data_IF_503281445962
#
_entry.id   IF_503281445962
#
_cell.length_a   1.000
_cell.length_b   1.000
_cell.length_c   1.000
_cell.angle_alpha   90.00
_cell.angle_beta   90.00
_cell.angle_gamma   90.00
#
_symmetry.space_group_name_H-M   'P 1'
#
loop_
_entity.id
_entity.type
_entity.pdbx_description
1 polymer ?
#
# COMPACT_ATOMS: atom_id res chain seq x y z
N UNK A 1 -0.17 -58.03 16.38
CA UNK A 1 -1.34 -58.71 17.33
C UNK A 1 -1.96 -57.64 17.61
N UNK A 2 -3.29 -57.12 17.32
CA UNK A 2 -3.85 -55.93 17.62
C UNK A 2 -4.96 -56.63 19.40
N UNK A 3 -5.00 -55.78 19.71
CA UNK A 3 -7.10 -55.57 19.67
C UNK A 3 -7.68 -54.43 19.46
N UNK A 4 -8.68 -54.18 18.75
CA UNK A 4 -9.94 -52.85 18.67
C UNK A 4 -10.92 -53.24 19.50
N UNK A 5 -11.30 -52.01 20.05
CA UNK A 5 -13.00 -51.79 20.44
C UNK A 5 -12.55 -50.63 21.47
N UNK A 6 -13.24 -49.47 21.67
CA UNK A 6 -14.62 -49.50 21.01
C UNK A 6 -14.90 -47.64 20.98
N UNK A 7 -15.77 -46.74 20.61
CA UNK A 7 -15.80 -45.19 20.29
C UNK A 7 -16.72 -45.04 21.76
N UNK A 8 -16.68 -43.74 21.69
CA UNK A 8 -18.14 -42.84 22.30
C UNK A 8 -17.56 -41.46 21.87
N UNK A 9 -19.01 -41.00 21.06
CA UNK A 9 -19.38 -39.75 20.93
C UNK A 9 -19.39 -39.07 21.80
N UNK A 10 -19.14 -37.70 22.00
CA UNK A 10 -19.98 -36.27 22.52
C UNK A 10 -20.04 -34.84 21.70
N UNK A 11 -21.14 -35.10 21.19
CA UNK A 11 -21.37 -33.72 20.53
C UNK A 11 -21.81 -32.56 21.55
N UNK A 12 -21.41 -31.16 21.45
CA UNK A 12 -22.47 -30.01 22.12
C UNK A 12 -22.12 -29.08 20.84
N UNK A 13 -22.88 -28.38 20.55
CA UNK A 13 -24.39 -28.25 21.25
C UNK A 13 -24.80 -26.43 20.69
N UNK A 14 -24.88 -25.86 19.93
CA UNK A 14 -25.41 -24.88 19.51
C UNK A 14 -26.98 -24.76 19.51
N UNK A 15 -26.92 -23.88 20.56
CA UNK A 15 -28.50 -23.39 20.60
C UNK A 15 -28.40 -21.77 21.56
N UNK A 16 -28.69 -20.68 20.37
CA UNK A 16 -29.30 -19.61 20.76
C UNK A 16 -30.77 -19.68 21.06
N UNK A 17 -31.47 -18.62 21.64
CA UNK A 17 -32.24 -17.31 21.05
C UNK A 17 -32.33 -16.38 22.34
N UNK A 18 -33.04 -15.22 21.73
CA UNK A 18 -33.34 -14.06 22.16
C UNK A 18 -32.70 -12.74 23.47
N UNK A 19 -33.02 -11.88 23.28
CA UNK A 19 -33.47 -10.55 22.80
C UNK A 19 -33.90 -9.30 24.01
N UNK A 20 -32.91 -8.11 23.33
CA UNK A 20 -33.73 -7.11 23.69
C UNK A 20 -32.75 -6.51 25.20
N UNK A 21 -32.37 -5.42 24.89
CA UNK A 21 -32.29 -3.57 25.08
C UNK A 21 -31.47 -2.98 25.07
N UNK A 22 -30.97 -2.00 24.42
CA UNK A 22 -30.19 -1.01 23.87
C UNK A 22 -30.97 -0.05 25.10
N UNK A 23 -29.74 0.79 25.73
CA UNK A 23 -30.52 2.30 25.22
C UNK A 23 -28.97 3.44 24.61
N UNK A 24 -29.09 3.76 23.88
CA UNK A 24 -28.95 4.92 22.75
C UNK A 24 -27.99 6.08 23.93
N UNK A 25 -27.32 6.54 23.44
CA UNK A 25 -26.17 8.04 24.00
C UNK A 25 -26.35 8.89 22.71
N UNK A 26 -26.80 9.71 22.68
CA UNK A 26 -26.77 10.68 21.07
C UNK A 26 -26.42 12.27 21.54
N UNK A 27 -25.39 12.73 21.51
CA UNK A 27 -25.34 14.32 21.89
C UNK A 27 -25.66 15.24 20.09
N UNK A 28 -26.78 15.54 19.63
CA UNK A 28 -27.32 16.40 18.66
C UNK A 28 -26.62 17.57 17.87
N UNK A 29 -27.14 17.23 16.62
CA UNK A 29 -26.55 18.55 15.44
C UNK A 29 -27.37 19.97 15.88
N UNK A 30 -26.96 20.88 15.48
CA UNK A 30 -27.46 21.72 15.87
C UNK A 30 -28.34 22.42 14.73
N UNK A 31 -29.56 22.94 14.69
CA UNK A 31 -30.61 23.17 13.71
C UNK A 31 -30.81 24.27 12.87
N UNK A 32 -31.34 24.07 11.70
CA UNK A 32 -31.23 25.09 11.20
C UNK A 32 -32.45 26.28 10.97
N UNK A 33 -32.40 27.71 10.82
CA UNK A 33 -33.41 28.98 11.29
C UNK A 33 -33.49 28.70 9.90
N UNK A 34 -34.95 28.69 8.93
CA UNK A 34 -35.06 29.54 7.87
C UNK A 34 -35.66 30.83 7.91
N UNK A 35 -35.37 31.46 6.82
CA UNK A 35 -35.80 32.48 6.37
C UNK A 35 -36.05 32.85 4.91
N UNK A 36 -37.36 32.68 3.97
CA UNK A 36 -37.48 32.71 2.60
C UNK A 36 -36.38 33.69 1.74
N UNK A 37 -36.76 33.54 0.31
CA UNK A 37 -35.89 34.05 -0.98
C UNK A 37 -36.30 35.46 -0.97
N UNK A 38 -35.35 35.94 -1.78
CA UNK A 38 -35.38 37.46 -2.48
C UNK A 38 -34.31 37.07 -3.78
N UNK A 39 -35.22 37.03 -4.80
CA UNK A 39 -34.47 37.35 -6.32
C UNK A 39 -34.17 38.65 -6.22
N UNK A 40 -32.55 38.53 -6.94
CA UNK A 40 -32.00 39.78 -7.52
C UNK A 40 -31.28 39.23 -8.71
N UNK A 41 -31.58 39.60 -9.60
CA UNK A 41 -30.63 39.30 -11.04
C UNK A 41 -29.57 40.42 -10.91
N UNK A 42 -28.38 40.06 -11.67
CA UNK A 42 -27.34 40.14 -12.74
C UNK A 42 -26.43 39.74 -12.33
N UNK A 43 -25.49 39.07 -13.29
CA UNK A 43 -24.63 38.22 -13.36
C UNK A 43 -23.19 38.85 -13.83
N UNK A 44 -21.48 38.44 -13.99
CA UNK A 44 -21.70 37.50 -14.93
C UNK A 44 -21.29 35.94 -14.69
N UNK A 45 -21.27 35.20 -15.83
CA UNK A 45 -21.22 33.73 -16.15
C UNK A 45 -19.44 33.74 -15.78
N UNK A 46 -19.73 32.51 -14.38
CA UNK A 46 -18.37 31.57 -14.59
C UNK A 46 -18.60 30.46 -14.82
N UNK A 47 -18.22 29.78 -16.21
CA UNK A 47 -18.22 28.05 -16.52
C UNK A 47 -18.41 27.19 -15.50
N UNK A 48 -19.49 26.83 -15.42
CA UNK A 48 -19.85 25.61 -14.49
C UNK A 48 -19.30 23.90 -15.24
N UNK A 49 -18.29 23.91 -14.86
CA UNK A 49 -17.80 22.40 -15.34
C UNK A 49 -16.43 21.76 -14.51
N UNK A 50 -17.05 21.49 -13.31
CA UNK A 50 -15.74 20.89 -12.22
C UNK A 50 -17.15 19.67 -11.51
N UNK A 51 -16.93 18.26 -12.13
CA UNK A 51 -17.60 17.28 -11.49
C UNK A 51 -16.82 17.10 -10.19
N UNK A 52 -17.84 16.49 -9.25
CA UNK A 52 -17.61 16.34 -7.28
C UNK A 52 -16.80 14.94 -7.62
N UNK A 53 -15.81 15.42 -7.35
CA UNK A 53 -14.56 14.22 -6.95
C UNK A 53 -15.30 13.28 -6.02
N UNK A 54 -15.44 12.06 -5.36
CA UNK A 54 -16.02 11.44 -4.34
C UNK A 54 -15.13 11.73 -3.31
N UNK A 55 -14.63 12.23 -2.65
CA UNK A 55 -13.72 11.93 -1.54
C UNK A 55 -14.74 11.91 -0.79
N UNK A 56 -14.00 10.79 -0.47
CA UNK A 56 -14.82 9.88 0.94
C UNK A 56 -14.09 10.60 2.45
N UNK A 57 -15.41 12.09 2.72
CA UNK A 57 -15.06 12.89 3.74
C UNK A 57 -13.76 13.60 3.76
N UNK A 58 -13.93 14.72 3.13
CA UNK A 58 -13.41 16.40 3.36
C UNK A 58 -13.53 16.28 4.64
N UNK A 59 -12.91 16.24 5.65
CA UNK A 59 -12.80 17.38 7.08
C UNK A 59 -12.05 18.43 6.58
N UNK A 60 -12.37 19.60 6.24
CA UNK A 60 -11.86 21.18 5.80
C UNK A 60 -10.40 20.94 6.54
N UNK A 61 -9.61 20.51 5.71
CA UNK A 61 -8.29 20.93 6.13
C UNK A 61 -7.43 21.74 7.64
N UNK A 62 -8.64 23.05 6.95
CA UNK A 62 -8.30 23.73 8.55
C UNK A 62 -8.88 23.58 9.74
N UNK A 63 -9.71 22.60 9.89
CA UNK A 63 -10.29 21.43 11.13
C UNK A 63 -9.33 20.75 11.64
N UNK A 64 -8.19 20.50 11.24
CA UNK A 64 -7.37 19.34 11.78
C UNK A 64 -6.54 20.32 13.13
N UNK A 65 -6.63 19.29 13.90
CA UNK A 65 -5.87 20.08 15.02
C UNK A 65 -3.65 20.29 14.76
N UNK A 66 -3.31 21.66 14.87
CA UNK A 66 -2.33 21.93 14.60
C UNK A 66 -0.92 20.44 14.30
N UNK A 67 -0.97 19.83 14.78
CA UNK A 67 -0.08 18.36 15.33
C UNK A 67 -0.49 17.30 14.61
N UNK A 68 -1.33 17.44 13.77
CA UNK A 68 -1.94 16.07 12.75
C UNK A 68 -1.27 16.54 11.54
N UNK A 69 -0.72 15.06 10.91
CA UNK A 69 -0.38 15.46 9.61
C UNK A 69 -1.24 14.64 8.91
N UNK A 70 -1.08 15.20 7.87
CA UNK A 70 -2.30 14.14 6.49
C UNK A 70 -1.76 14.14 5.44
N UNK A 71 -1.72 12.51 5.45
CA UNK A 71 -1.36 11.58 4.43
C UNK A 71 -2.69 10.93 3.12
N UNK A 72 -2.20 11.57 2.17
CA UNK A 72 -3.29 10.86 0.93
C UNK A 72 -2.76 9.41 0.57
N UNK A 73 -3.72 8.74 0.82
CA UNK A 73 -3.60 6.90 0.00
C UNK A 73 -4.36 7.28 -0.49
N UNK A 74 -3.37 6.71 -2.39
CA UNK A 74 -3.26 6.54 -3.54
C UNK A 74 -3.61 5.32 -3.77
N UNK A 75 -4.90 4.95 -4.17
CA UNK A 75 -4.98 3.96 -5.14
C UNK A 75 -5.17 4.46 -6.87
N UNK A 76 -4.29 3.95 -7.04
CA UNK A 76 -4.05 4.28 -8.96
C UNK A 76 -5.16 4.22 -9.55
N UNK A 77 -5.13 2.79 -9.32
CA UNK A 77 -6.35 2.21 -10.22
C UNK A 77 -8.01 2.84 -10.07
N UNK A 78 -9.13 2.50 -10.40
CA UNK A 78 -10.63 2.71 -10.56
C UNK A 78 -11.62 2.23 -9.71
N UNK A 79 -10.95 1.46 -9.08
CA UNK A 79 -11.80 0.16 -7.62
C UNK A 79 -11.98 0.68 -6.81
N UNK A 80 -12.93 0.91 -6.42
CA UNK A 80 -13.04 2.23 -5.05
C UNK A 80 -13.01 0.48 -3.83
N UNK A 81 -13.05 -0.76 -4.20
CA UNK A 81 -13.52 -1.49 -3.44
C UNK A 81 -11.56 -1.86 -2.77
N UNK A 82 -10.69 -1.96 -3.71
CA UNK A 82 -9.37 -1.93 -3.78
C UNK A 82 -8.94 -0.98 -2.33
N UNK A 83 -9.50 0.49 -2.44
CA UNK A 83 -9.25 1.32 -1.65
C UNK A 83 -9.84 1.37 -0.22
N UNK A 84 -11.21 0.60 -0.40
CA UNK A 84 -11.95 0.40 0.92
C UNK A 84 -11.21 -0.32 1.56
N UNK A 85 -10.65 -2.04 1.10
CA UNK A 85 -9.65 -2.56 1.53
C UNK A 85 -8.77 -2.12 2.40
N UNK A 86 -7.95 -0.96 2.20
CA UNK A 86 -7.10 -0.42 2.63
C UNK A 86 -7.18 -0.07 4.21
N UNK A 87 -8.29 0.79 4.41
CA UNK A 87 -9.09 1.52 6.03
C UNK A 87 -8.32 0.34 6.56
N UNK A 88 -9.11 -0.61 6.75
CA UNK A 88 -9.06 -0.98 7.93
C UNK A 88 -7.48 -1.74 8.93
N UNK A 89 -6.97 -1.75 7.81
CA UNK A 89 -5.58 -2.27 7.69
C UNK A 89 -4.81 -0.83 8.42
N UNK A 90 -4.92 0.60 7.86
CA UNK A 90 -4.17 1.95 8.19
C UNK A 90 -5.11 1.99 10.05
N UNK A 91 -6.17 2.08 9.91
CA UNK A 91 -6.99 2.24 11.18
C UNK A 91 -6.23 1.22 12.45
N UNK A 92 -6.26 -0.14 11.74
CA UNK A 92 -4.95 -1.06 13.13
C UNK A 92 -4.15 -0.94 13.58
N UNK A 93 -3.39 0.23 12.82
CA UNK A 93 -2.07 0.68 13.15
C UNK A 93 -1.83 1.67 14.31
N UNK A 94 -3.36 2.34 14.18
CA UNK A 94 -2.93 3.54 15.44
C UNK A 94 -2.09 4.53 15.00
N UNK A 95 -2.20 5.02 14.38
CA UNK A 95 -1.11 6.29 14.22
C UNK A 95 -1.56 7.62 14.85
N UNK A 96 -1.21 8.12 16.31
CA UNK A 96 -1.57 9.33 16.80
C UNK A 96 -1.19 10.04 16.25
N UNK A 97 -2.20 11.19 15.65
CA UNK A 97 -0.98 12.66 15.17
C UNK A 97 -1.08 12.69 13.78
N UNK A 98 -1.53 11.52 13.25
CA UNK A 98 -1.45 11.05 11.34
C UNK A 98 -3.07 10.96 11.04
N UNK A 99 -3.51 12.00 10.01
CA UNK A 99 -4.48 11.68 9.19
C UNK A 99 -4.81 10.72 8.15
N UNK A 100 -4.99 9.90 7.89
CA UNK A 100 -5.14 9.10 6.11
C UNK A 100 -6.23 9.40 5.66
N UNK A 101 -5.81 10.05 4.68
CA UNK A 101 -7.15 10.67 3.45
C UNK A 101 -7.13 9.29 2.08
N UNK A 102 -8.19 9.58 1.66
CA UNK A 102 -8.17 8.34 0.28
C UNK A 102 -8.63 8.71 -0.88
N UNK A 103 -7.47 8.31 -1.74
CA UNK A 103 -7.68 8.57 -3.38
C UNK A 103 -8.23 7.39 -4.51
N UNK A 104 -9.14 7.22 -4.78
CA UNK A 104 -9.78 6.26 -6.00
C UNK A 104 -9.13 7.28 -7.32
N UNK A 105 -8.71 6.32 -8.14
CA UNK A 105 -8.54 7.42 -9.71
C UNK A 105 -10.27 7.06 -10.16
N UNK A 106 -10.16 8.35 -10.92
CA UNK A 106 -11.73 8.54 -11.76
C UNK A 106 -12.38 7.54 -12.48
N UNK A 107 -13.79 6.82 -12.03
CA UNK A 107 -13.78 5.62 -12.83
C UNK A 107 -14.52 6.56 -14.59
N UNK A 108 -15.02 7.35 -14.33
CA UNK A 108 -16.08 8.19 -15.46
C UNK A 108 -15.84 8.87 -16.04
N UNK A 109 -14.28 9.39 -16.11
CA UNK A 109 -14.21 10.85 -16.41
C UNK A 109 -12.59 10.56 -17.50
N UNK A 110 -11.93 11.30 -18.17
CA UNK A 110 -11.21 10.70 -19.21
C UNK A 110 -10.45 12.38 -18.72
N UNK A 111 -9.27 11.94 -19.61
CA UNK A 111 -8.08 12.80 -19.44
C UNK A 111 -7.55 12.81 -20.90
N UNK A 112 -7.13 14.09 -21.24
CA UNK A 112 -6.69 14.36 -22.85
C UNK A 112 -4.83 14.94 -22.44
N UNK A 113 -4.21 13.96 -23.24
CA UNK A 113 -2.78 14.05 -23.45
C UNK A 113 -2.62 15.25 -24.04
N UNK A 114 -1.22 15.81 -23.60
CA UNK A 114 -0.46 16.88 -25.15
C UNK A 114 -0.29 16.48 -26.20
N UNK A 115 -0.42 15.02 -26.51
CA UNK A 115 -0.55 14.54 -27.64
C UNK A 115 -2.33 14.83 -28.19
N UNK A 116 -2.76 14.91 -27.80
CA UNK A 116 -4.39 14.87 -27.98
C UNK A 116 -4.71 13.34 -28.10
N UNK A 117 -4.15 12.77 -27.47
CA UNK A 117 -4.82 11.41 -27.28
C UNK A 117 -5.75 11.04 -25.84
N UNK A 118 -7.03 10.32 -25.43
CA UNK A 118 -7.58 10.48 -24.86
C UNK A 118 -7.53 9.35 -23.54
N UNK A 119 -7.25 9.50 -22.48
CA UNK A 119 -7.03 8.39 -21.42
C UNK A 119 -8.28 8.43 -20.57
N UNK A 120 -8.44 6.84 -20.11
CA UNK A 120 -9.52 6.42 -19.40
C UNK A 120 -8.75 6.03 -18.01
N UNK A 121 -8.99 5.85 -16.71
CA UNK A 121 -8.52 4.94 -15.66
C UNK A 121 -9.07 3.37 -15.59
N UNK A 122 -7.80 2.72 -15.76
CA UNK A 122 -7.48 1.36 -15.76
C UNK A 122 -8.35 0.75 -13.69
N UNK A 123 -9.44 -0.58 -14.39
CA UNK A 123 -9.72 -0.88 -13.24
C UNK A 123 -9.00 -1.54 -12.38
N UNK A 124 -7.60 -2.14 -12.95
CA UNK A 124 -6.52 -3.14 -12.30
C UNK A 124 -5.41 -2.84 -13.37
N UNK A 125 -4.33 -2.47 -12.21
CA UNK A 125 -3.21 -2.42 -12.76
C UNK A 125 -2.32 -3.68 -12.67
N UNK A 126 -2.21 -4.69 -14.10
CA UNK A 126 -1.47 -6.00 -14.37
C UNK A 126 -0.55 -5.66 -14.75
N UNK A 127 0.08 -5.06 -15.30
CA UNK A 127 1.03 -4.99 -16.11
C UNK A 127 2.16 -3.63 -16.08
N UNK A 128 3.22 -3.43 -15.90
CA UNK A 128 4.32 -2.42 -16.30
C UNK A 128 3.31 -1.07 -17.26
N UNK A 129 2.95 -1.58 -18.18
CA UNK A 129 2.34 -0.28 -19.07
C UNK A 129 0.96 -0.03 -18.55
N UNK A 130 0.15 -0.56 -17.50
CA UNK A 130 -1.07 -0.13 -16.67
C UNK A 130 -0.50 1.17 -16.06
N UNK A 131 0.45 0.42 -15.22
CA UNK A 131 0.99 1.15 -13.98
C UNK A 131 1.61 2.60 -14.81
N UNK A 132 1.89 2.88 -16.33
CA UNK A 132 2.09 3.86 -17.03
C UNK A 132 1.11 5.00 -16.95
N UNK A 133 0.60 4.14 -17.32
CA UNK A 133 -1.15 4.58 -17.69
C UNK A 133 -1.93 5.19 -16.88
N UNK A 134 -1.82 4.58 -15.93
CA UNK A 134 -3.04 4.77 -14.80
C UNK A 134 -2.24 6.01 -14.00
N UNK A 135 -0.68 5.95 -13.80
CA UNK A 135 0.62 7.51 -13.85
C UNK A 135 -0.42 8.67 -14.65
N UNK A 136 -0.08 8.25 -15.98
CA UNK A 136 -0.35 9.75 -16.62
C UNK A 136 -1.80 10.07 -16.70
N UNK A 137 -3.05 8.68 -16.18
CA UNK A 137 -4.46 9.52 -16.03
C UNK A 137 -4.33 9.70 -14.76
N UNK A 138 -3.77 9.79 -13.45
CA UNK A 138 -3.82 10.33 -12.45
C UNK A 138 -3.64 10.99 -12.00
N UNK A 139 -2.43 11.92 -12.23
CA UNK A 139 -1.79 12.82 -12.17
C UNK A 139 -2.46 14.20 -12.28
N UNK A 140 -3.15 14.54 -13.33
CA UNK A 140 -4.29 15.96 -13.70
C UNK A 140 -5.24 15.97 -12.06
N UNK A 141 -5.61 15.00 -12.30
CA UNK A 141 -6.57 14.95 -10.45
C UNK A 141 -6.36 15.18 -9.66
N UNK A 142 -4.73 14.64 -9.38
CA UNK A 142 -3.70 14.86 -7.91
C UNK A 142 -3.18 15.91 -7.95
N UNK A 143 -2.70 16.65 -9.11
CA UNK A 143 -1.74 17.94 -9.22
C UNK A 143 -2.53 19.07 -7.91
N UNK A 144 -3.65 19.29 -8.31
CA UNK A 144 -4.20 20.14 -7.38
C UNK A 144 -4.36 20.04 -5.71
N UNK A 145 -4.12 18.58 -5.27
CA UNK A 145 -4.33 17.71 -4.32
C UNK A 145 -2.08 17.76 -3.41
N UNK A 146 -1.85 18.21 -4.24
CA UNK A 146 -0.24 18.16 -3.43
C UNK A 146 0.15 19.45 -2.85
N UNK A 147 -0.51 20.95 -2.91
CA UNK A 147 -0.84 21.70 -1.87
C UNK A 147 -1.08 21.39 -0.24
N UNK A 148 -1.93 20.35 -0.44
CA UNK A 148 -3.02 20.38 0.49
C UNK A 148 -2.77 18.90 1.69
N UNK A 149 -1.80 17.84 1.27
CA UNK A 149 -1.11 16.77 2.26
C UNK A 149 0.24 17.11 2.43
N UNK A 150 0.64 16.54 3.57
CA UNK A 150 1.75 16.61 3.76
C UNK A 150 2.98 14.76 3.70
N UNK A 151 2.02 13.96 3.44
CA UNK A 151 2.32 13.00 2.69
C UNK A 151 1.66 12.42 1.42
N UNK A 152 2.30 11.28 0.71
CA UNK A 152 1.52 10.64 -0.45
C UNK A 152 1.79 9.42 -0.82
N UNK A 153 1.07 8.38 -0.44
CA UNK A 153 1.61 6.50 -0.24
C UNK A 153 0.84 6.34 -2.14
N UNK A 154 1.52 6.18 -2.64
CA UNK A 154 0.93 5.48 -4.08
C UNK A 154 0.92 3.98 -3.64
N UNK A 155 -0.55 3.16 -3.39
CA UNK A 155 -0.71 2.06 -3.31
C UNK A 155 -0.82 1.13 -4.03
N UNK A 156 -0.23 0.85 -5.16
CA UNK A 156 0.04 -0.27 -6.03
C UNK A 156 1.34 -0.64 -6.01
N UNK A 157 1.67 -1.90 -5.67
CA UNK A 157 2.70 -2.72 -5.71
C UNK A 157 3.32 -2.73 -6.98
N UNK A 158 4.24 -1.71 -7.56
CA UNK A 158 4.76 -1.29 -9.01
C UNK A 158 5.77 -0.68 -9.05
N UNK A 159 7.03 -0.64 -9.67
CA UNK A 159 8.05 0.63 -9.59
C UNK A 159 7.04 1.94 -10.38
N UNK A 160 5.74 1.95 -9.48
CA UNK A 160 4.80 2.93 -10.55
C UNK A 160 5.48 4.28 -10.62
N UNK A 161 5.61 5.00 -11.71
CA UNK A 161 6.18 6.35 -11.72
C UNK A 161 5.69 7.18 -11.68
N UNK A 162 4.02 7.64 -10.90
CA UNK A 162 3.45 8.19 -10.36
C UNK A 162 4.15 8.77 -8.91
N UNK A 163 4.57 8.09 -8.35
CA UNK A 163 5.66 7.99 -7.18
C UNK A 163 6.63 8.98 -7.63
N UNK A 164 7.47 8.99 -9.09
CA UNK A 164 8.26 10.18 -9.45
C UNK A 164 7.96 11.30 -9.83
N UNK A 165 6.58 11.04 -10.59
CA UNK A 165 5.81 12.62 -10.61
C UNK A 165 5.31 13.04 -9.40
N UNK A 166 4.90 12.80 -8.51
CA UNK A 166 4.42 13.13 -7.28
C UNK A 166 5.38 14.03 -6.46
N UNK A 167 7.05 13.22 -6.56
CA UNK A 167 8.07 13.90 -6.16
C UNK A 167 8.61 14.99 -7.01
N UNK A 168 8.06 15.06 -8.11
CA UNK A 168 8.97 16.08 -8.72
C UNK A 168 7.96 17.27 -8.83
N UNK A 169 6.45 17.06 -8.68
CA UNK A 169 5.63 18.26 -8.21
C UNK A 169 5.54 18.79 -6.89
N UNK A 170 5.90 17.64 -5.65
CA UNK A 170 6.66 18.60 -4.59
C UNK A 170 7.79 19.70 -4.69
N UNK A 171 8.67 18.73 -5.23
CA UNK A 171 9.70 19.71 -5.30
C UNK A 171 9.99 21.11 -5.47
N UNK A 172 8.97 21.00 -7.02
CA UNK A 172 8.53 22.68 -7.90
C UNK A 172 7.54 23.08 -6.69
N UNK A 173 6.99 22.78 -5.71
CA UNK A 173 5.95 23.68 -4.61
C UNK A 173 6.72 24.25 -3.65
N UNK A 174 8.14 23.64 -3.24
CA UNK A 174 8.75 23.48 -2.02
C UNK A 174 10.14 24.44 -2.40
N UNK A 175 10.57 24.61 -4.11
CA UNK A 175 11.35 25.81 -4.71
C UNK A 175 10.45 27.36 -4.61
N UNK A 176 9.01 26.56 -4.69
CA UNK A 176 8.58 28.02 -5.15
C UNK A 176 8.10 28.57 -4.12
N UNK A 177 8.21 28.04 -2.93
CA UNK A 177 7.63 28.14 -1.53
C UNK A 177 8.63 28.97 -0.80
N UNK A 178 9.98 28.37 -1.31
CA UNK A 178 11.55 28.60 -0.95
C UNK A 178 12.25 30.68 -1.07
N UNK A 179 11.73 30.63 -2.46
CA UNK A 179 11.73 31.83 -3.35
C UNK A 179 11.11 33.32 -2.44
N UNK A 180 9.74 32.34 -1.91
CA UNK A 180 9.32 33.81 -1.08
C UNK A 180 9.60 33.87 0.26
N UNK A 181 11.03 33.11 1.31
CA UNK A 181 11.34 32.93 2.64
C UNK A 181 12.42 33.13 2.85
N UNK A 182 12.97 33.69 3.89
CA UNK A 182 14.63 34.39 4.24
C UNK A 182 14.84 33.03 4.02
N UNK A 183 16.66 32.64 3.91
CA UNK A 183 17.38 31.60 3.92
C UNK A 183 17.10 30.84 5.27
N UNK A 184 16.74 31.52 6.55
CA UNK A 184 16.73 30.88 7.91
C UNK A 184 15.53 30.36 8.21
N UNK A 185 14.75 30.55 7.22
CA UNK A 185 13.36 29.71 7.54
C UNK A 185 13.00 28.52 6.58
N UNK A 186 12.82 27.48 7.13
CA UNK A 186 12.86 26.27 6.30
C UNK A 186 11.21 26.27 6.15
N UNK A 187 11.35 25.64 4.43
CA UNK A 187 10.25 25.22 3.94
C UNK A 187 9.35 23.86 4.54
N UNK A 188 8.59 23.28 4.64
CA UNK A 188 7.92 22.52 4.86
C UNK A 188 7.81 21.10 3.92
N UNK A 189 8.72 20.63 4.32
CA UNK A 189 8.78 19.36 3.28
C UNK A 189 7.60 18.43 3.54
N UNK A 190 7.28 17.76 2.20
CA UNK A 190 6.06 17.01 1.92
C UNK A 190 7.26 15.86 1.21
N UNK A 191 6.20 14.63 1.86
CA UNK A 191 7.11 13.22 1.29
C UNK A 191 6.10 12.36 0.69
N UNK A 192 6.87 11.53 0.02
CA UNK A 192 5.74 10.45 -1.11
C UNK A 192 7.21 9.83 -1.27
N UNK A 193 5.85 8.02 -1.12
CA UNK A 193 6.67 6.78 -1.62
C UNK A 193 5.63 5.85 -1.89
N UNK A 194 5.89 4.77 -2.87
CA UNK A 194 4.88 3.67 -3.09
C UNK A 194 5.07 2.51 -2.14
N UNK A 195 4.13 1.49 -2.18
CA UNK A 195 4.51 0.97 -1.20
C UNK A 195 5.25 -0.54 -1.60
N UNK A 196 5.60 -0.42 -3.18
CA UNK A 196 6.70 -0.91 -3.67
C UNK A 196 7.93 -0.53 -2.85
N UNK A 197 8.23 0.42 -2.77
CA UNK A 197 9.63 0.91 -2.52
C UNK A 197 9.87 0.76 -1.26
N UNK A 198 8.35 0.91 -0.14
CA UNK A 198 8.50 0.71 1.39
C UNK A 198 8.77 -0.55 1.52
N UNK A 199 7.86 -1.61 0.48
CA UNK A 199 7.90 -3.09 1.26
C UNK A 199 9.28 -3.55 0.98
N UNK A 200 10.15 -3.10 0.02
CA UNK A 200 11.42 -3.48 -0.27
C UNK A 200 12.54 -2.95 0.91
N UNK A 201 11.96 -1.58 1.46
CA UNK A 201 13.09 -0.99 2.54
C UNK A 201 13.13 -1.48 3.33
N UNK A 202 11.47 -1.65 3.94
CA UNK A 202 11.18 -2.62 4.94
C UNK A 202 11.92 -4.13 5.32
N UNK A 203 11.52 -4.87 3.91
CA UNK A 203 11.96 -6.24 4.08
C UNK A 203 13.94 -6.05 3.92
N UNK A 204 14.43 -5.40 3.58
CA UNK A 204 15.72 -5.10 3.58
C UNK A 204 16.20 -4.71 5.13
N UNK A 205 15.63 -4.10 6.19
CA UNK A 205 15.91 -3.64 7.26
C UNK A 205 15.71 -4.68 7.78
N UNK A 206 14.28 -5.61 7.93
CA UNK A 206 14.38 -6.53 8.93
C UNK A 206 15.63 -8.47 8.54
N UNK A 207 16.15 -8.16 7.71
CA UNK A 207 17.21 -9.02 7.38
C UNK A 207 18.18 -8.72 7.60
N UNK A 208 19.19 -7.20 7.61
CA UNK A 208 20.07 -6.69 7.27
C UNK A 208 20.32 -6.38 8.22
N UNK A 209 21.92 -7.60 8.55
CA UNK A 209 22.27 -7.55 10.54
C UNK A 209 24.08 -7.96 9.71
N UNK A 210 24.65 -7.36 10.85
CA UNK A 210 26.06 -7.84 10.53
C UNK A 210 26.74 -8.78 11.71
N UNK A 211 27.39 -9.92 11.60
CA UNK A 211 27.67 -11.10 12.48
C UNK A 211 29.04 -11.06 13.10
N UNK A 212 29.83 -11.08 13.83
CA UNK A 212 30.97 -11.99 14.00
C UNK A 212 31.25 -13.06 12.92
N UNK A 213 32.59 -12.96 12.27
CA UNK A 213 32.85 -14.72 11.86
C UNK A 213 33.28 -15.25 12.58
N UNK A 214 33.40 -16.46 12.53
CA UNK A 214 33.69 -17.60 13.42
C UNK A 214 35.54 -17.85 13.38
N UNK A 215 35.87 -17.26 12.28
CA UNK A 215 37.06 -16.51 12.04
C UNK A 215 38.26 -16.09 12.91
N UNK A 216 39.24 -16.59 13.56
CA UNK A 216 39.88 -16.29 14.41
C UNK A 216 39.98 -14.75 14.09
N UNK A 217 39.90 -13.83 13.54
CA UNK A 217 40.31 -12.54 12.71
C UNK A 217 38.76 -12.08 13.30
N UNK A 218 38.93 -10.56 14.52
CA UNK A 218 38.06 -9.54 14.80
C UNK A 218 37.34 -9.40 13.52
N UNK A 219 36.52 -9.94 12.54
CA UNK A 219 36.29 -9.89 11.37
C UNK A 219 34.73 -9.92 11.36
N UNK A 220 33.76 -9.31 10.76
CA UNK A 220 32.60 -8.80 10.71
C UNK A 220 32.11 -9.24 9.18
N UNK A 221 31.09 -9.88 8.89
CA UNK A 221 30.60 -10.35 8.03
C UNK A 221 28.45 -9.83 7.93
N UNK A 222 27.93 -9.62 6.33
CA UNK A 222 26.75 -8.94 6.51
C UNK A 222 26.33 -10.17 6.75
N UNK A 223 24.74 -10.63 7.01
CA UNK A 223 24.36 -11.63 6.58
C UNK A 223 23.59 -11.35 5.43
N UNK A 224 23.91 -13.48 5.27
CA UNK A 224 23.35 -13.82 3.68
C UNK A 224 21.54 -13.88 2.99
N UNK A 225 21.19 -13.67 4.54
CA UNK A 225 19.50 -13.66 4.47
C UNK A 225 18.94 -12.32 3.45
N UNK A 226 18.00 -13.25 2.53
CA UNK A 226 17.24 -12.74 1.60
C UNK A 226 16.28 -11.82 1.78
N UNK A 227 15.01 -11.41 0.93
CA UNK A 227 13.84 -11.45 1.11
C UNK A 227 13.52 -11.56 -0.51
N UNK A 228 11.99 -12.25 -0.74
CA UNK A 228 11.29 -12.50 -1.73
C UNK A 228 9.94 -11.79 -2.06
N UNK A 229 9.64 -11.72 -3.40
CA UNK A 229 7.76 -11.09 -3.45
C UNK A 229 7.30 -12.02 -3.48
N UNK A 230 5.64 -12.08 -3.27
CA UNK A 230 5.20 -13.12 -3.48
C UNK A 230 3.92 -12.26 -3.93
N UNK A 231 3.44 -11.84 -5.44
CA UNK A 231 2.44 -11.23 -6.42
C UNK A 231 2.03 -12.20 -6.93
N UNK A 232 0.73 -11.40 -7.75
CA UNK A 232 -0.10 -11.76 -8.37
C UNK A 232 -0.18 -12.40 -9.97
N UNK A 233 -0.12 -11.76 -10.94
CA UNK A 233 -0.02 -12.63 -12.32
C UNK A 233 1.50 -12.44 -12.43
N UNK A 234 2.02 -14.05 -13.58
CA UNK A 234 2.78 -13.86 -13.94
C UNK A 234 4.23 -12.92 -14.57
N UNK A 235 3.04 -11.83 -14.80
CA UNK A 235 4.13 -10.73 -15.92
C UNK A 235 5.09 -10.14 -14.63
N UNK A 236 4.66 -9.90 -13.30
CA UNK A 236 5.10 -9.26 -12.48
C UNK A 236 6.51 -10.03 -12.06
N UNK A 237 6.99 -11.15 -12.37
CA UNK A 237 7.86 -11.76 -11.58
C UNK A 237 9.08 -11.17 -12.56
N UNK A 238 8.96 -11.00 -13.88
CA UNK A 238 10.72 -10.12 -14.46
C UNK A 238 10.05 -8.63 -13.80
N UNK A 239 9.06 -8.19 -14.11
CA UNK A 239 9.16 -6.52 -13.76
C UNK A 239 9.30 -6.14 -12.33
N UNK A 240 9.05 -6.85 -11.62
CA UNK A 240 9.58 -6.86 -10.00
C UNK A 240 11.07 -7.14 -9.35
N UNK A 241 11.41 -8.18 -10.18
CA UNK A 241 12.43 -8.59 -10.05
C UNK A 241 13.77 -7.26 -10.84
N UNK A 242 13.36 -6.56 -12.21
CA UNK A 242 13.73 -5.47 -12.83
C UNK A 242 14.15 -4.20 -11.53
N UNK A 243 12.80 -4.16 -11.44
CA UNK A 243 12.36 -2.95 -10.61
C UNK A 243 13.71 -2.91 -9.24
N UNK A 244 13.74 -4.10 -8.63
CA UNK A 244 14.41 -4.53 -7.44
C UNK A 244 15.72 -4.12 -7.85
N UNK A 245 15.99 -4.69 -8.95
CA UNK A 245 17.50 -4.37 -9.45
C UNK A 245 17.85 -3.00 -9.59
N UNK A 246 17.21 -2.33 -9.91
CA UNK A 246 17.29 -1.03 -10.35
C UNK A 246 17.48 -0.43 -9.18
N UNK A 247 16.22 -0.60 -7.94
CA UNK A 247 15.91 0.36 -6.51
C UNK A 247 17.29 0.28 -6.27
N UNK A 248 18.10 -1.03 -6.27
CA UNK A 248 19.06 -1.79 -5.52
C UNK A 248 20.59 -1.12 -6.46
N UNK A 249 20.28 -0.62 -6.83
CA UNK A 249 22.03 -0.37 -7.72
C UNK A 249 22.57 -1.21 -8.48
N UNK A 250 21.55 -2.27 -8.86
CA UNK A 250 22.32 -3.41 -9.34
C UNK A 250 22.23 -3.34 -11.05
N UNK A 251 22.15 -1.97 -11.83
CA UNK A 251 21.69 -1.96 -13.07
C UNK A 251 21.27 -2.92 -13.66
N UNK A 252 20.02 -3.57 -13.02
CA UNK A 252 19.14 -4.16 -13.33
C UNK A 252 19.21 -5.71 -13.83
N UNK A 253 20.28 -5.75 -13.38
CA UNK A 253 20.47 -7.43 -13.21
C UNK A 253 20.35 -8.07 -11.69
N UNK A 254 19.09 -8.80 -11.64
CA UNK A 254 18.66 -9.65 -10.17
C UNK A 254 19.37 -10.48 -9.93
N UNK A 255 20.37 -11.08 -10.86
CA UNK A 255 21.00 -12.20 -10.05
C UNK A 255 22.48 -11.31 -9.39
N UNK A 256 22.64 -10.14 -9.95
CA UNK A 256 23.41 -9.44 -8.76
C UNK A 256 23.54 -8.72 -7.35
N UNK A 257 22.36 -8.87 -6.94
CA UNK A 257 21.26 -8.59 -5.93
C UNK A 257 21.23 -9.51 -4.58
N UNK A 258 22.13 -9.47 -4.15
CA UNK A 258 22.87 -10.57 -3.39
C UNK A 258 21.89 -10.86 -1.84
N UNK A 259 21.01 -10.08 -1.74
CA UNK A 259 20.07 -10.01 -0.81
C UNK A 259 18.38 -10.33 -1.27
N UNK A 260 18.41 -10.64 -2.72
CA UNK A 260 16.96 -10.65 -3.19
C UNK A 260 16.58 -12.32 -3.88
N UNK A 261 15.88 -12.73 -3.04
CA UNK A 261 15.60 -13.95 -3.27
C UNK A 261 14.72 -14.36 -5.22
N UNK A 262 14.07 -13.48 -4.95
CA UNK A 262 13.29 -13.22 -6.45
C UNK A 262 11.79 -13.21 -5.97
N UNK A 263 10.90 -13.34 -7.26
CA UNK A 263 9.14 -13.22 -7.10
C UNK A 263 9.00 -14.28 -7.85
N UNK A 264 7.38 -15.11 -6.51
CA UNK A 264 6.68 -16.03 -7.08
C UNK A 264 5.50 -15.18 -7.17
N UNK A 265 4.30 -16.16 -7.85
CA UNK A 265 3.54 -15.73 -7.96
C UNK A 265 2.02 -16.60 -8.10
N UNK A 266 1.27 -15.90 -7.80
CA UNK A 266 -0.11 -16.78 -7.75
C UNK A 266 -0.63 -17.31 -8.80
N UNK A 267 -0.33 -16.50 -10.06
CA UNK A 267 -0.64 -16.69 -11.32
C UNK A 267 -2.33 -16.57 -11.24
N UNK A 268 -2.82 -15.50 -11.06
CA UNK A 268 -4.53 -15.05 -10.42
C UNK A 268 -3.67 -13.04 -11.08
N UNK A 269 -4.51 -12.68 -11.32
CA UNK A 269 -4.58 -10.86 -11.89
C UNK A 269 -4.74 -10.59 -10.36
N UNK A 270 -5.00 -9.06 -10.14
CA UNK A 270 -4.92 -8.70 -9.60
C UNK A 270 -6.78 -8.40 -9.13
N UNK A 271 -7.45 -8.10 -9.99
CA UNK A 271 -8.85 -8.17 -9.69
C UNK A 271 -9.23 -9.97 -9.64
N UNK A 272 -8.51 -10.88 -9.79
CA UNK A 272 -9.20 -11.98 -9.69
C UNK A 272 -8.68 -12.51 -8.64
N UNK A 273 -8.22 -12.08 -7.43
CA UNK A 273 -7.77 -12.01 -6.23
C UNK A 273 -8.73 -12.17 -5.39
N UNK A 274 -10.07 -11.41 -5.81
CA UNK A 274 -11.31 -10.80 -5.06
C UNK A 274 -12.36 -11.49 -5.58
N UNK A 275 -11.94 -12.09 -6.84
CA UNK A 275 -13.24 -12.77 -7.25
C UNK A 275 -13.50 -14.15 -6.78
N UNK A 276 -12.08 -14.97 -6.71
CA UNK A 276 -11.12 -16.22 -6.95
C UNK A 276 -11.99 -16.88 -5.05
N UNK A 277 -12.23 -18.03 -5.11
CA UNK A 277 -12.90 -18.59 -3.88
C UNK A 277 -11.87 -18.28 -2.99
N UNK A 278 -11.61 -18.14 -1.71
CA UNK A 278 -10.78 -17.64 -0.78
C UNK A 278 -9.55 -19.07 -0.36
N UNK A 279 -10.52 -20.40 -0.66
CA UNK A 279 -9.40 -21.10 -0.40
C UNK A 279 -8.75 -21.41 -1.43
N UNK A 280 -8.94 -21.44 -2.76
CA UNK A 280 -7.65 -21.42 -3.87
C UNK A 280 -7.04 -20.54 -3.32
N UNK A 281 -7.37 -18.99 -3.46
CA UNK A 281 -6.04 -18.18 -3.46
C UNK A 281 -5.48 -18.49 -2.40
N UNK A 282 -5.79 -18.87 -1.33
CA UNK A 282 -4.63 -19.13 0.10
C UNK A 282 -4.00 -20.52 -1.01
N UNK A 283 -4.58 -21.42 -1.46
CA UNK A 283 -3.89 -23.00 -1.81
C UNK A 283 -2.56 -21.82 -2.27
N UNK A 284 -2.52 -20.82 -3.71
CA UNK A 284 -1.78 -20.93 -4.79
C UNK A 284 -0.98 -19.72 -4.05
N UNK A 285 -0.94 -19.02 -2.84
CA UNK A 285 -0.61 -18.50 -2.20
C UNK A 285 0.78 -18.90 -1.46
N UNK A 286 0.06 -20.07 -1.07
CA UNK A 286 0.94 -21.32 0.12
C UNK A 286 1.94 -21.64 -1.20
N UNK A 287 1.30 -22.07 -1.92
CA UNK A 287 2.04 -23.00 -2.83
C UNK A 287 3.56 -22.01 -3.87
N UNK A 288 3.07 -20.24 -4.19
CA UNK A 288 3.94 -19.64 -4.21
C UNK A 288 4.86 -19.57 -3.35
N UNK A 289 4.54 -19.12 -2.35
CA UNK A 289 5.95 -19.32 -0.77
C UNK A 289 6.59 -20.15 -1.06
N UNK A 290 6.18 -21.46 -0.88
CA UNK A 290 6.92 -22.96 -1.17
C UNK A 290 8.02 -22.81 -1.87
N UNK A 291 7.67 -22.09 -3.30
CA UNK A 291 8.72 -22.52 -4.74
C UNK A 291 9.32 -21.09 -4.52
N UNK A 292 8.99 -19.90 -3.68
CA UNK A 292 9.94 -18.75 -3.33
C UNK A 292 10.96 -19.21 -2.90
N UNK A 293 10.80 -20.05 -1.41
CA UNK A 293 11.76 -20.26 -0.28
C UNK A 293 12.35 -21.22 -1.01
N UNK A 294 12.32 -22.07 -1.24
CA UNK A 294 12.66 -23.72 -2.04
C UNK A 294 13.62 -23.76 -3.30
N UNK A 295 13.57 -22.59 -3.96
CA UNK A 295 14.12 -22.09 -5.19
C UNK A 295 15.18 -20.89 -4.76
N UNK A 296 15.34 -20.17 -3.56
CA UNK A 296 16.53 -19.25 -3.45
C UNK A 296 17.53 -20.02 -2.82
N UNK A 297 18.87 -19.41 -3.55
CA UNK A 297 20.48 -19.53 -3.20
C UNK A 297 20.48 -19.66 -1.76
N UNK A 298 19.73 -18.63 -1.32
CA UNK A 298 20.18 -18.20 0.29
C UNK A 298 18.76 -18.30 1.16
N UNK A 299 19.05 -18.21 2.69
CA UNK A 299 18.03 -18.17 3.47
C UNK A 299 17.10 -17.12 3.28
N UNK A 300 15.34 -17.19 3.11
CA UNK A 300 14.86 -16.24 3.06
C UNK A 300 14.07 -15.48 4.48
N UNK A 301 14.93 -14.62 4.75
CA UNK A 301 14.26 -14.30 5.92
C UNK A 301 12.77 -13.48 6.16
N UNK A 302 12.80 -12.80 4.78
CA UNK A 302 11.35 -12.27 4.38
C UNK A 302 10.25 -12.10 3.49
N UNK A 303 9.41 -12.04 3.56
CA UNK A 303 8.60 -12.13 2.19
C UNK A 303 8.03 -10.86 2.19
N UNK A 304 8.06 -10.19 1.22
CA UNK A 304 7.29 -9.00 0.84
C UNK A 304 5.93 -9.11 0.13
N UNK A 305 4.65 -8.73 0.84
CA UNK A 305 3.51 -9.20 -0.27
C UNK A 305 2.97 -8.39 -1.28
N UNK A 306 3.40 -8.95 -2.81
CA UNK A 306 3.51 -7.73 -3.69
C UNK A 306 2.20 -7.20 -4.17
N UNK A 307 1.03 -6.64 -3.69
CA UNK A 307 -0.06 -6.25 -3.75
C UNK A 307 -0.80 -5.64 -2.69
N UNK A 308 -1.57 -4.63 -3.11
CA UNK A 308 -2.51 -3.89 -2.06
C UNK A 308 -3.38 -4.81 -1.83
N UNK A 309 -3.80 -5.58 -2.79
CA UNK A 309 -5.18 -6.77 -2.53
C UNK A 309 -5.09 -7.66 -1.70
N UNK A 310 -3.57 -8.12 -1.04
CA UNK A 310 -2.70 -9.22 -0.26
C UNK A 310 -3.29 -9.22 1.00
N UNK A 311 -3.71 -7.92 1.24
CA UNK A 311 -4.04 -7.20 2.86
C UNK A 311 -4.81 -8.55 3.57
N UNK A 312 -4.21 -8.99 4.81
CA UNK A 312 -5.00 -10.22 5.31
C UNK A 312 -4.46 -11.26 4.94
N UNK A 313 -3.53 -11.88 4.06
CA UNK A 313 -3.26 -12.99 3.48
C UNK A 313 -2.20 -13.45 4.19
N UNK A 314 -1.29 -12.64 4.60
CA UNK A 314 -0.77 -13.32 6.06
C UNK A 314 -0.48 -14.63 6.68
N UNK A 315 -1.29 -14.97 6.77
CA UNK A 315 -1.60 -16.21 6.91
C UNK A 315 -1.48 -17.46 6.55
N UNK A 316 -1.51 -17.33 4.84
CA UNK A 316 -1.21 -17.86 3.95
C UNK A 316 0.30 -17.92 3.39
N UNK A 317 0.67 -16.89 3.38
CA UNK A 317 2.53 -16.31 3.31
C UNK A 317 3.27 -17.84 4.32
N UNK A 318 2.39 -16.99 5.88
CA UNK A 318 2.95 -17.93 6.73
C UNK A 318 3.01 -19.64 7.02
N UNK A 319 2.11 -20.04 6.61
CA UNK A 319 1.81 -21.40 6.10
C UNK A 319 3.14 -22.32 5.21
N UNK A 320 3.08 -21.04 3.79
CA UNK A 320 4.22 -21.81 2.93
C UNK A 320 5.63 -21.24 3.43
N UNK A 321 5.60 -20.66 4.55
CA UNK A 321 6.60 -20.57 5.28
C UNK A 321 7.13 -21.75 5.64
N UNK A 322 6.11 -22.69 6.86
CA UNK A 322 6.12 -23.31 7.43
C UNK A 322 6.35 -24.61 6.57
N UNK A 323 5.51 -24.92 5.78
CA UNK A 323 5.84 -26.01 4.68
C UNK A 323 6.88 -26.16 4.20
N UNK A 324 7.77 -25.38 3.90
CA UNK A 324 9.02 -24.94 3.40
C UNK A 324 10.19 -25.04 4.04
N UNK A 325 10.12 -24.84 5.14
CA UNK A 325 11.19 -24.78 6.36
C UNK A 325 10.74 -24.81 7.94
N UNK A 326 9.98 -25.58 7.63
CA UNK A 326 9.46 -26.30 9.02
C UNK A 326 8.79 -24.99 10.03
N UNK A 327 8.23 -25.64 11.07
CA UNK A 327 7.37 -25.13 12.04
C UNK A 327 8.30 -23.69 12.55
N UNK A 328 9.65 -24.01 12.99
CA UNK A 328 9.81 -23.44 13.73
C UNK A 328 10.95 -22.19 12.97
N UNK A 329 11.70 -22.61 11.91
CA UNK A 329 12.15 -21.48 11.11
C UNK A 329 11.36 -21.05 10.15
N UNK A 330 10.04 -21.62 9.87
CA UNK A 330 9.01 -21.07 8.93
C UNK A 330 8.47 -19.60 9.43
N UNK A 331 8.41 -19.98 11.13
CA UNK A 331 7.93 -18.81 12.07
C UNK A 331 8.56 -17.76 12.10
N UNK A 332 10.09 -17.62 11.31
CA UNK A 332 10.84 -16.81 11.87
C UNK A 332 10.87 -15.90 10.98
N UNK A 333 10.23 -16.12 9.53
CA UNK A 333 10.56 -15.69 8.51
C UNK A 333 9.34 -13.82 8.86
N UNK A 334 9.93 -12.95 8.26
CA UNK A 334 9.08 -11.70 8.41
C UNK A 334 8.36 -11.56 7.07
N UNK A 335 6.86 -11.58 7.52
CA UNK A 335 5.62 -10.84 6.10
C UNK A 335 6.02 -9.44 6.64
N UNK A 336 6.22 -9.14 5.21
CA UNK A 336 5.88 -7.32 5.26
C UNK A 336 4.81 -7.03 4.67
N UNK A 337 3.87 -6.19 4.57
CA UNK A 337 3.34 -5.50 3.95
C UNK A 337 3.48 -3.96 3.55
N UNK A 338 3.27 -4.04 2.23
CA UNK A 338 3.89 -2.70 1.52
C UNK A 338 3.31 -1.84 1.75
N UNK A 339 1.36 -1.59 2.12
CA UNK A 339 0.80 -1.01 2.77
C UNK A 339 1.37 0.00 3.90
N UNK A 340 1.59 -1.15 5.19
CA UNK A 340 1.92 -0.66 6.23
C UNK A 340 3.25 -0.26 6.36
N UNK A 341 4.04 -0.77 6.08
CA UNK A 341 5.42 -0.38 5.88
C UNK A 341 5.56 1.09 5.13
N UNK A 342 4.84 1.65 3.98
CA UNK A 342 4.75 2.94 3.27
C UNK A 342 3.99 3.63 4.58
N UNK A 343 2.96 3.27 5.54
CA UNK A 343 2.40 4.64 6.20
C UNK A 343 3.19 4.63 7.33
N UNK A 344 3.96 3.67 7.81
CA UNK A 344 4.75 3.73 9.15
C UNK A 344 6.28 4.83 8.67
N UNK A 345 5.99 4.50 7.63
CA UNK A 345 8.02 5.28 7.09
C UNK A 345 7.22 6.65 6.85
N UNK A 346 6.13 6.90 6.16
CA UNK A 346 5.34 8.73 5.99
C UNK A 346 4.65 9.47 6.94
N UNK A 347 4.31 8.24 7.99
CA UNK A 347 4.38 8.85 9.38
C UNK A 347 5.38 9.58 10.24
N UNK A 348 6.67 8.56 10.16
CA UNK A 348 7.61 8.89 10.63
C UNK A 348 8.34 10.39 10.12
N UNK A 349 8.16 9.64 8.78
CA UNK A 349 8.91 11.21 7.84
C UNK A 349 8.20 12.54 7.68
N UNK A 350 7.26 12.54 8.17
CA UNK A 350 6.24 13.71 8.39
C UNK A 350 6.23 14.54 10.12
N UNK A 351 6.31 13.03 10.58
CA UNK A 351 6.98 13.77 12.15
C UNK A 351 8.14 14.37 12.10
N UNK A 352 8.74 13.46 11.70
CA UNK A 352 10.45 14.14 11.84
C UNK A 352 11.15 15.34 11.71
N UNK A 353 10.86 15.38 10.05
CA UNK A 353 11.04 16.49 9.05
C UNK A 353 12.57 16.12 8.39
N UNK A 354 12.34 14.90 8.00
CA UNK A 354 13.52 14.53 7.01
C UNK A 354 14.08 15.45 6.21
#
# INVERSE_FOLDING_TARGET
MFPRLADHHAVAGWVGNHRLTSPVRYRRPFAPSSSTPTFDRDSPLIPKTLGILKILKILKMSDLPPNVKSILVINPNTSTHMTNALIPVLDSLGHEGIQFDYYTAPASESVQLTDGRVMHGVPSIDSGEDSVRSALYCMPFLEPLVSEYEGFIVACFSAHPLVGMLKEKVRSIEDEESLGLPSEMKVKKKYVTGIFEAGVLASLGVISSFQITEDPGFEKAQSRDTFGIISTGKAWEAELSKAVANMLGSSGDPKSTGRFAGVETTGLTAGELHSTPPGEVRKRLVEATERLIKGAPNPVGAICMGCAGMVGMEDAVREGCVRAYGRQRGNQVRIVDGVIAAAGMLATACKAGF
#
